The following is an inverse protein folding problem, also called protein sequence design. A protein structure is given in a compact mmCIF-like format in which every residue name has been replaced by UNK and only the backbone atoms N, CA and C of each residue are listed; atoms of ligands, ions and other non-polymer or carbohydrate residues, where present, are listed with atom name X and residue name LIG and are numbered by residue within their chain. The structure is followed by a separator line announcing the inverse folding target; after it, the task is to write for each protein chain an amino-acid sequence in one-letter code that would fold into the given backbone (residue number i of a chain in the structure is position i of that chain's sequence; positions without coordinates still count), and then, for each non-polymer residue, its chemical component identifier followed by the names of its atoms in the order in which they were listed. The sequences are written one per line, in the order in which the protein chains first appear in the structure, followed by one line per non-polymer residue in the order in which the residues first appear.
data_IF_748943439161
#
_entry.id   IF_748943439161
#
_cell.length_a   1.000
_cell.length_b   1.000
_cell.length_c   1.000
_cell.angle_alpha   90.00
_cell.angle_beta   90.00
_cell.angle_gamma   90.00
#
_symmetry.space_group_name_H-M   'P 1'
#
loop_
_entity.id
_entity.type
_entity.pdbx_description
1 polymer ?
#
# COMPACT_ATOMS: atom_id res chain seq x y z
N UNK A 1 38.34 -1.96 19.03
CA UNK A 1 36.69 -2.52 19.94
C UNK A 1 35.97 -3.74 18.78
N UNK A 2 36.03 -4.63 19.82
CA UNK A 2 35.91 -5.98 18.40
C UNK A 2 34.20 -6.37 18.97
N UNK A 3 33.63 -6.13 17.92
CA UNK A 3 32.31 -6.46 17.83
C UNK A 3 32.04 -8.16 17.86
N UNK A 4 31.63 -8.71 18.84
CA UNK A 4 31.20 -9.68 19.02
C UNK A 4 30.24 -10.34 18.14
N UNK A 5 30.53 -11.16 16.48
CA UNK A 5 29.41 -11.89 16.43
C UNK A 5 28.88 -13.20 17.19
N UNK A 6 27.73 -13.31 17.07
CA UNK A 6 27.03 -14.25 17.87
C UNK A 6 27.35 -16.07 17.14
N UNK A 7 27.78 -16.11 18.30
CA UNK A 7 27.91 -17.91 17.82
C UNK A 7 26.95 -18.94 17.29
N UNK A 8 26.24 -18.64 16.07
CA UNK A 8 25.88 -19.96 15.29
C UNK A 8 26.74 -20.99 15.65
N UNK A 9 26.20 -22.34 15.96
CA UNK A 9 26.73 -23.27 16.02
C UNK A 9 26.88 -24.08 14.49
N UNK A 10 27.78 -23.57 14.05
CA UNK A 10 27.76 -24.06 12.62
C UNK A 10 28.36 -25.96 12.58
N UNK A 11 27.40 -26.91 12.20
CA UNK A 11 27.88 -27.93 12.17
C UNK A 11 28.68 -28.28 11.18
N UNK A 12 30.15 -28.83 11.57
CA UNK A 12 31.75 -28.81 10.48
C UNK A 12 31.15 -30.54 9.82
N UNK A 13 31.00 -30.43 8.58
CA UNK A 13 31.22 -32.08 7.70
C UNK A 13 32.59 -32.28 7.30
N UNK A 14 33.31 -33.27 7.70
CA UNK A 14 34.56 -34.12 7.13
C UNK A 14 34.50 -33.44 5.77
N UNK A 15 35.28 -32.66 5.26
CA UNK A 15 35.94 -32.83 4.01
C UNK A 15 36.58 -34.15 3.16
N UNK A 16 35.15 -34.51 2.31
CA UNK A 16 35.66 -36.30 1.76
C UNK A 16 34.95 -35.77 0.37
N UNK A 17 35.76 -35.91 -0.72
CA UNK A 17 35.34 -35.92 -2.04
C UNK A 17 35.47 -34.61 -2.62
N UNK A 18 34.35 -34.08 -3.83
CA UNK A 18 33.96 -32.89 -4.37
C UNK A 18 33.23 -32.18 -3.49
N UNK A 19 33.82 -30.57 -3.22
CA UNK A 19 33.02 -29.80 -2.35
C UNK A 19 31.13 -29.80 -2.84
N UNK A 20 30.10 -29.86 -2.00
CA UNK A 20 28.91 -30.08 -2.43
C UNK A 20 28.41 -28.46 -2.54
N UNK A 21 27.77 -28.12 -3.33
CA UNK A 21 27.15 -26.92 -3.44
C UNK A 21 26.30 -26.46 -1.83
N UNK A 22 27.17 -25.32 -2.01
CA UNK A 22 26.48 -24.41 -0.33
C UNK A 22 27.23 -24.49 0.41
N UNK A 23 28.55 -25.76 0.35
CA UNK A 23 29.07 -25.65 1.31
C UNK A 23 30.95 -24.53 1.30
N UNK A 24 31.40 -24.32 1.99
CA UNK A 24 32.35 -23.32 1.78
C UNK A 24 33.79 -24.83 2.59
N UNK A 25 34.60 -24.58 1.97
CA UNK A 25 35.95 -25.63 2.43
C UNK A 25 36.65 -24.59 3.51
N UNK A 26 37.08 -25.12 4.74
CA UNK A 26 38.24 -24.96 5.63
C UNK A 26 38.97 -25.49 6.08
N UNK A 27 39.94 -25.62 6.20
CA UNK A 27 40.79 -26.57 7.01
C UNK A 27 41.44 -26.43 8.26
N UNK A 28 41.67 -26.82 9.44
CA UNK A 28 41.58 -26.20 10.80
C UNK A 28 43.24 -26.57 11.25
N UNK A 29 43.66 -25.95 12.18
CA UNK A 29 45.11 -26.35 12.70
C UNK A 29 46.21 -27.30 12.63
N UNK A 30 44.94 -28.58 12.17
CA UNK A 30 45.60 -29.82 12.11
C UNK A 30 45.64 -29.97 10.78
N UNK A 31 45.30 -29.82 9.35
CA UNK A 31 45.28 -29.51 7.99
C UNK A 31 44.49 -30.79 7.56
N UNK A 32 43.08 -30.74 8.36
CA UNK A 32 41.90 -31.59 8.61
C UNK A 32 40.82 -30.76 7.45
N UNK A 33 40.30 -31.06 6.21
CA UNK A 33 39.16 -30.47 5.61
C UNK A 33 38.02 -30.27 6.26
N UNK A 34 37.30 -29.72 6.19
CA UNK A 34 35.81 -29.47 6.65
C UNK A 34 35.21 -28.51 5.77
N UNK A 35 33.98 -29.42 5.70
CA UNK A 35 32.94 -27.85 4.51
C UNK A 35 32.04 -27.90 5.76
N UNK A 36 32.13 -26.11 5.37
CA UNK A 36 31.44 -25.34 6.55
C UNK A 36 29.63 -25.07 5.49
N UNK A 37 28.53 -25.56 6.19
CA UNK A 37 27.20 -24.88 5.24
C UNK A 37 27.59 -23.20 5.41
N UNK A 38 27.02 -23.21 4.12
CA UNK A 38 26.53 -21.53 3.88
C UNK A 38 25.04 -20.87 3.82
N UNK A 39 24.60 -20.56 4.90
CA UNK A 39 23.38 -20.70 4.90
C UNK A 39 22.61 -19.44 4.11
N UNK A 40 23.16 -18.44 3.72
CA UNK A 40 23.05 -17.72 2.25
C UNK A 40 22.66 -18.14 0.97
N UNK A 41 23.98 -18.91 0.70
CA UNK A 41 23.93 -19.77 -0.37
C UNK A 41 22.74 -21.22 -0.45
N UNK A 42 22.28 -21.52 0.54
CA UNK A 42 20.63 -22.18 0.96
C UNK A 42 19.43 -21.45 0.87
N UNK A 43 19.46 -20.31 1.29
CA UNK A 43 18.23 -19.49 0.87
C UNK A 43 18.06 -19.38 -0.60
N UNK A 44 19.14 -18.75 -1.16
CA UNK A 44 19.00 -18.26 -2.79
C UNK A 44 18.62 -19.46 -3.53
N UNK A 45 19.10 -20.65 -3.12
CA UNK A 45 18.61 -22.37 -3.72
C UNK A 45 17.35 -22.34 -3.07
N UNK A 46 16.71 -21.98 -2.41
CA UNK A 46 15.02 -22.06 -2.10
C UNK A 46 14.20 -20.95 -2.68
N UNK A 47 15.09 -19.88 -2.74
CA UNK A 47 14.60 -18.94 -3.58
C UNK A 47 14.72 -18.97 -5.18
N UNK A 48 15.49 -19.83 -5.76
CA UNK A 48 15.74 -20.35 -7.06
C UNK A 48 14.61 -21.67 -7.24
N UNK A 49 14.56 -22.22 -6.01
CA UNK A 49 13.25 -23.26 -6.40
C UNK A 49 12.08 -22.81 -6.40
N UNK A 50 11.60 -21.81 -5.64
CA UNK A 50 10.64 -21.26 -5.78
C UNK A 50 10.00 -20.63 -6.89
N UNK A 51 10.86 -19.83 -7.59
CA UNK A 51 10.82 -18.82 -8.84
C UNK A 51 10.27 -20.18 -10.02
N UNK A 52 10.93 -21.61 -10.14
CA UNK A 52 10.63 -22.45 -10.90
C UNK A 52 9.03 -23.18 -10.42
N UNK A 53 8.99 -23.31 -9.74
CA UNK A 53 7.61 -23.93 -8.90
C UNK A 53 6.49 -23.09 -9.17
N UNK A 54 6.67 -22.03 -8.39
CA UNK A 54 5.51 -20.92 -8.20
C UNK A 54 5.36 -20.24 -8.85
N UNK A 55 6.23 -19.71 -9.88
CA UNK A 55 6.77 -18.02 -10.56
C UNK A 55 6.72 -19.00 -12.24
N UNK A 56 6.77 -19.74 -12.60
CA UNK A 56 6.60 -20.21 -14.13
C UNK A 56 8.02 -19.54 -14.84
N UNK A 57 8.87 -19.46 -14.04
CA UNK A 57 10.45 -19.21 -14.40
C UNK A 57 11.25 -20.15 -15.34
N UNK A 58 11.99 -20.23 -16.47
CA UNK A 58 12.41 -20.82 -17.19
C UNK A 58 13.60 -21.54 -16.18
N UNK A 59 13.77 -22.67 -16.01
CA UNK A 59 14.69 -23.11 -15.21
C UNK A 59 16.50 -22.66 -15.87
N UNK A 60 16.69 -22.24 -16.75
CA UNK A 60 17.95 -21.80 -17.21
C UNK A 60 18.01 -20.63 -16.44
N UNK A 61 16.97 -19.78 -17.06
CA UNK A 61 17.19 -18.39 -16.10
C UNK A 61 17.42 -18.58 -15.07
N UNK A 62 16.78 -19.03 -13.91
CA UNK A 62 16.80 -19.51 -12.55
C UNK A 62 18.04 -19.69 -12.06
N UNK A 63 18.64 -20.86 -13.31
CA UNK A 63 20.07 -21.25 -12.59
C UNK A 63 20.92 -20.21 -13.36
N UNK A 64 20.89 -19.44 -14.14
CA UNK A 64 21.63 -17.79 -14.50
C UNK A 64 21.74 -17.22 -13.18
N UNK A 65 20.69 -16.77 -12.90
CA UNK A 65 20.11 -16.35 -11.90
C UNK A 65 21.21 -16.44 -10.56
N UNK A 66 20.67 -17.91 -9.55
CA UNK A 66 21.17 -18.04 -9.08
C UNK A 66 23.31 -18.23 -8.81
N UNK A 67 23.63 -18.54 -9.94
CA UNK A 67 25.10 -18.25 -9.99
C UNK A 67 25.40 -16.77 -9.71
N UNK A 68 24.96 -15.94 -10.59
CA UNK A 68 25.31 -14.17 -10.34
C UNK A 68 24.87 -14.40 -8.75
N UNK A 69 23.94 -14.72 -8.32
CA UNK A 69 23.66 -14.07 -6.67
C UNK A 69 24.59 -14.49 -5.51
N UNK A 70 25.15 -16.19 -6.24
CA UNK A 70 26.34 -16.91 -4.97
C UNK A 70 27.45 -17.06 -5.61
N UNK A 71 27.50 -16.81 -6.42
CA UNK A 71 29.14 -17.49 -7.09
C UNK A 71 29.27 -18.65 -7.67
N UNK A 72 27.95 -19.35 -7.60
CA UNK A 72 28.12 -20.95 -7.27
C UNK A 72 27.44 -21.55 -8.65
N UNK A 73 27.83 -22.39 -8.88
CA UNK A 73 27.43 -22.73 -10.14
C UNK A 73 26.63 -24.28 -9.98
N UNK A 74 25.07 -23.73 -10.47
CA UNK A 74 24.48 -25.12 -10.33
C UNK A 74 23.62 -25.51 -11.72
N UNK A 75 23.71 -26.93 -12.44
CA UNK A 75 23.47 -27.06 -13.48
C UNK A 75 22.13 -26.89 -13.58
N UNK A 76 21.04 -26.56 -15.01
CA UNK A 76 19.75 -26.39 -14.81
C UNK A 76 19.32 -27.48 -14.49
N UNK A 77 19.81 -28.77 -15.14
CA UNK A 77 19.14 -30.10 -14.83
C UNK A 77 19.21 -30.57 -13.69
N UNK A 78 20.33 -30.20 -12.85
CA UNK A 78 20.52 -30.12 -11.60
C UNK A 78 19.03 -29.95 -10.42
N UNK A 79 19.37 -28.44 -10.74
CA UNK A 79 18.21 -27.48 -10.40
C UNK A 79 16.79 -27.67 -10.51
N UNK A 80 16.44 -28.14 -11.89
CA UNK A 80 15.28 -29.05 -12.18
C UNK A 80 15.10 -29.87 -11.33
N UNK A 81 16.15 -30.87 -10.86
CA UNK A 81 15.70 -31.87 -10.20
C UNK A 81 15.50 -31.56 -8.39
N UNK A 82 16.47 -30.67 -8.07
CA UNK A 82 15.83 -30.17 -6.86
C UNK A 82 14.71 -29.56 -6.55
N UNK A 83 14.30 -28.98 -7.72
CA UNK A 83 12.83 -28.47 -7.32
C UNK A 83 11.59 -29.38 -7.90
N UNK A 84 11.98 -30.67 -8.11
CA UNK A 84 10.61 -31.22 -8.84
C UNK A 84 10.55 -33.02 -7.92
N UNK A 85 11.70 -32.79 -7.00
CA UNK A 85 11.79 -34.39 -6.81
C UNK A 85 11.88 -34.11 -5.01
N UNK A 86 10.82 -34.83 -4.88
CA UNK A 86 10.13 -34.83 -3.31
C UNK A 86 11.21 -35.24 -2.09
N UNK A 87 12.30 -36.10 -2.48
CA UNK A 87 12.74 -36.67 -1.52
C UNK A 87 13.86 -35.93 -1.29
N UNK A 88 14.51 -35.18 -2.38
CA UNK A 88 16.13 -34.20 -1.90
C UNK A 88 15.05 -33.00 -1.32
N UNK A 89 14.00 -32.24 -1.47
CA UNK A 89 13.26 -31.75 -0.87
C UNK A 89 13.26 -31.40 0.65
N UNK A 90 13.25 -32.47 0.64
CA UNK A 90 12.96 -33.18 2.31
C UNK A 90 14.25 -33.43 3.51
N UNK A 91 15.26 -33.93 2.24
CA UNK A 91 16.56 -34.21 3.17
C UNK A 91 17.15 -32.65 2.76
N UNK A 92 17.15 -31.99 2.21
CA UNK A 92 17.60 -30.56 2.41
C UNK A 92 16.70 -29.49 3.80
N UNK A 93 15.75 -29.86 3.45
CA UNK A 93 15.10 -29.17 4.48
C UNK A 93 15.71 -29.53 5.81
N UNK A 94 15.61 -30.73 6.27
CA UNK A 94 16.09 -31.21 7.65
C UNK A 94 17.70 -31.09 7.86
N UNK A 95 18.65 -31.08 6.47
CA UNK A 95 19.61 -29.93 6.74
C UNK A 95 19.96 -28.70 6.84
N UNK A 96 18.64 -28.39 6.51
CA UNK A 96 18.98 -26.50 7.28
C UNK A 96 18.15 -26.27 7.85
N UNK A 97 17.17 -27.17 8.69
CA UNK A 97 16.68 -26.75 10.00
C UNK A 97 18.08 -26.70 10.80
N UNK A 98 18.91 -28.14 10.66
CA UNK A 98 20.19 -28.72 11.99
C UNK A 98 20.65 -27.46 12.24
N UNK A 99 20.57 -26.07 11.00
CA UNK A 99 21.92 -25.39 10.76
C UNK A 99 21.06 -23.72 11.61
N UNK A 100 19.96 -24.21 11.58
CA UNK A 100 19.51 -22.66 12.62
C UNK A 100 19.35 -22.47 13.84
N UNK A 101 19.49 -21.36 14.22
CA UNK A 101 19.45 -21.40 15.55
C UNK A 101 17.68 -22.03 16.57
N UNK A 102 17.67 -22.29 17.74
CA UNK A 102 16.73 -22.60 18.88
C UNK A 102 15.59 -21.00 18.12
N UNK A 103 15.97 -20.06 17.87
CA UNK A 103 14.91 -18.77 18.02
C UNK A 103 14.66 -18.68 16.34
N UNK A 104 15.41 -19.17 15.63
CA UNK A 104 15.08 -19.40 14.00
C UNK A 104 14.44 -20.67 13.78
N UNK A 105 14.58 -21.91 14.45
CA UNK A 105 13.60 -22.95 14.07
C UNK A 105 11.89 -23.16 14.76
N UNK A 106 12.38 -22.04 15.72
CA UNK A 106 10.67 -21.90 16.74
C UNK A 106 9.92 -20.80 15.47
N UNK A 107 10.42 -19.43 14.87
CA UNK A 107 9.80 -18.31 13.59
C UNK A 107 9.37 -19.60 12.51
N UNK A 108 10.63 -20.47 11.91
CA UNK A 108 10.26 -20.99 11.01
C UNK A 108 9.00 -22.06 11.51
N UNK A 109 8.88 -22.94 12.34
CA UNK A 109 8.07 -23.09 13.15
C UNK A 109 6.49 -22.91 12.73
N UNK A 110 6.49 -21.85 13.58
CA UNK A 110 5.30 -20.61 13.11
C UNK A 110 4.92 -20.67 12.22
N UNK A 111 5.58 -19.91 11.13
CA UNK A 111 5.49 -19.58 9.62
C UNK A 111 4.69 -20.88 8.90
N UNK A 112 5.58 -22.30 9.07
CA UNK A 112 4.78 -23.55 8.54
C UNK A 112 3.34 -23.76 8.99
N UNK A 113 3.57 -23.73 10.36
CA UNK A 113 1.85 -23.95 10.70
C UNK A 113 1.20 -22.98 10.61
N UNK A 114 0.77 -21.34 10.36
CA UNK A 114 0.31 -20.65 9.60
C UNK A 114 0.41 -20.89 8.38
N UNK A 115 1.06 -21.40 7.56
CA UNK A 115 1.02 -21.69 5.81
C UNK A 115 0.38 -23.16 5.73
N UNK A 116 0.44 -24.13 6.43
CA UNK A 116 -0.36 -25.17 6.76
C UNK A 116 -2.34 -25.13 7.30
N UNK A 117 -2.37 -24.24 7.86
CA UNK A 117 -4.30 -23.65 8.42
C UNK A 117 -4.36 -22.96 6.91
N UNK A 118 -3.28 -22.13 6.60
CA UNK A 118 -4.16 -21.39 5.53
C UNK A 118 -4.29 -22.71 3.68
N UNK A 119 -4.05 -23.59 3.98
CA UNK A 119 -3.98 -24.70 3.02
C UNK A 119 -4.92 -25.75 3.47
N UNK A 120 -5.26 -25.65 4.85
CA UNK A 120 -6.44 -26.59 5.37
C UNK A 120 -7.22 -25.38 5.20
N UNK A 121 -7.97 -23.92 5.40
CA UNK A 121 -8.80 -23.35 5.07
C UNK A 121 -9.29 -23.19 3.66
N UNK A 122 -8.18 -23.44 2.54
CA UNK A 122 -8.48 -23.77 0.94
C UNK A 122 -8.97 -25.03 0.95
N UNK A 123 -8.54 -25.80 1.38
CA UNK A 123 -8.99 -27.29 1.02
C UNK A 123 -10.63 -27.56 1.47
N UNK A 124 -10.92 -26.96 2.58
CA UNK A 124 -11.98 -26.82 3.74
C UNK A 124 -13.32 -26.00 2.27
N UNK A 125 -12.55 -24.91 1.82
CA UNK A 125 -13.63 -24.03 1.00
C UNK A 125 -13.66 -24.64 -0.38
N UNK A 126 -12.93 -25.34 -0.60
CA UNK A 126 -13.18 -26.35 -2.10
C UNK A 126 -13.86 -27.55 -2.26
N UNK A 127 -13.99 -28.25 -1.05
CA UNK A 127 -14.82 -29.42 -0.70
C UNK A 127 -16.24 -28.94 -0.37
N UNK A 128 -16.29 -27.44 0.25
CA UNK A 128 -17.36 -27.12 0.79
C UNK A 128 -18.47 -26.61 -0.86
N UNK A 129 -17.56 -25.54 -1.84
CA UNK A 129 -17.89 -25.19 -3.13
C UNK A 129 -18.10 -26.81 -4.24
N UNK A 130 -17.35 -27.83 -3.83
CA UNK A 130 -17.71 -28.89 -4.43
C UNK A 130 -18.93 -29.65 -3.89
N UNK A 131 -19.22 -29.31 -2.29
CA UNK A 131 -20.44 -30.07 -1.99
C UNK A 131 -21.55 -29.28 -2.30
N UNK A 132 -21.73 -27.85 -2.44
CA UNK A 132 -22.73 -27.07 -3.12
C UNK A 132 -22.90 -27.04 -4.43
N UNK A 133 -22.22 -27.64 -5.20
CA UNK A 133 -22.27 -27.77 -6.78
C UNK A 133 -22.42 -29.43 -7.03
N UNK A 134 -23.11 -30.43 -5.65
CA UNK A 134 -23.69 -31.85 -6.34
C UNK A 134 -24.74 -31.94 -5.93
N UNK A 135 -25.74 -30.86 -5.26
CA UNK A 135 -27.28 -30.69 -5.04
C UNK A 135 -27.37 -30.16 -6.69
N UNK A 136 -27.35 -30.89 -7.84
CA UNK A 136 -28.28 -30.82 -9.01
C UNK A 136 -29.67 -31.36 -8.62
N UNK A 137 -30.73 -31.11 -8.33
CA UNK A 137 -32.00 -30.90 -8.38
C UNK A 137 -32.85 -31.02 -9.61
N UNK A 138 -32.91 -31.64 -10.20
CA UNK A 138 -33.53 -31.84 -11.43
C UNK A 138 -34.86 -30.88 -11.31
N UNK A 139 -35.11 -29.72 -11.84
CA UNK A 139 -36.09 -28.85 -11.93
C UNK A 139 -37.18 -30.05 -12.08
N UNK A 140 -38.04 -29.83 -10.89
CA UNK A 140 -40.04 -30.20 -11.39
C UNK A 140 -40.19 -28.94 -11.84
N UNK A 141 -41.29 -29.41 -13.46
CA UNK A 141 -41.26 -27.50 -13.63
C UNK A 141 -42.77 -27.06 -13.07
N UNK A 142 -42.70 -26.78 -12.22
CA UNK A 142 -43.69 -25.79 -11.12
C UNK A 142 -44.04 -24.45 -12.47
N UNK A 143 -45.30 -24.28 -12.68
CA UNK A 143 -46.05 -23.57 -13.16
C UNK A 143 -45.84 -21.92 -12.40
N UNK A 144 -44.84 -21.27 -12.75
CA UNK A 144 -45.00 -19.53 -12.03
C UNK A 144 -46.08 -19.12 -12.65
N UNK A 145 -46.86 -18.89 -12.01
CA UNK A 145 -47.97 -17.62 -12.07
C UNK A 145 -47.94 -16.54 -10.73
N UNK A 146 -46.82 -16.72 -10.22
CA UNK A 146 -46.60 -15.53 -9.25
C UNK A 146 -45.28 -14.56 -9.14
N UNK A 147 -45.39 -13.50 -10.16
CA UNK A 147 -44.10 -12.79 -10.24
C UNK A 147 -43.86 -11.62 -9.01
N UNK A 148 -43.83 -12.43 -7.80
CA UNK A 148 -43.04 -11.15 -6.87
C UNK A 148 -41.53 -11.10 -6.97
N UNK A 149 -41.29 -9.88 -7.64
CA UNK A 149 -40.12 -9.63 -8.12
C UNK A 149 -39.11 -9.56 -6.70
N UNK A 150 -37.92 -10.62 -6.66
CA UNK A 150 -37.57 -10.59 -5.51
C UNK A 150 -36.49 -9.16 -5.27
N UNK A 151 -36.59 -8.82 -4.48
CA UNK A 151 -36.04 -7.40 -3.94
C UNK A 151 -34.60 -7.90 -4.39
N UNK A 152 -33.69 -6.73 -5.65
CA UNK A 152 -32.18 -7.02 -5.59
C UNK A 152 -31.82 -7.24 -4.81
N UNK A 153 -30.75 -8.07 -4.74
CA UNK A 153 -29.58 -8.58 -3.39
C UNK A 153 -28.60 -7.56 -3.23
N UNK A 154 -29.03 -6.72 -2.20
CA UNK A 154 -27.81 -5.66 -1.86
C UNK A 154 -26.03 -6.52 -1.70
N UNK A 155 -25.65 -6.39 -2.32
CA UNK A 155 -24.33 -6.56 -2.41
C UNK A 155 -23.58 -5.92 -1.50
N UNK A 156 -23.38 -4.55 -1.23
CA UNK A 156 -22.65 -3.72 -0.60
C UNK A 156 -23.94 -2.33 -0.11
N UNK A 157 -23.61 -2.58 1.32
CA UNK A 157 -24.20 -1.25 2.05
C UNK A 157 -23.65 -0.45 2.59
N UNK A 158 -22.75 1.37 2.31
CA UNK A 158 -21.97 1.65 3.21
C UNK A 158 -22.25 1.76 4.54
N UNK A 159 -21.22 1.72 5.40
CA UNK A 159 -21.70 2.03 6.57
C UNK A 159 -22.03 3.97 6.80
N UNK A 160 -23.19 3.74 7.88
CA UNK A 160 -23.52 5.23 7.87
C UNK A 160 -22.62 6.31 8.35
N UNK A 161 -22.92 7.50 7.88
CA UNK A 161 -21.58 8.75 7.80
C UNK A 161 -20.27 8.92 7.00
N UNK A 162 -19.50 8.66 7.26
CA UNK A 162 -18.47 8.99 6.78
C UNK A 162 -18.16 8.06 4.93
N UNK A 163 -18.71 7.11 5.33
CA UNK A 163 -18.70 6.00 3.92
C UNK A 163 -19.42 6.72 3.04
N UNK A 164 -21.36 7.00 3.71
CA UNK A 164 -21.72 7.38 3.01
C UNK A 164 -21.73 8.51 2.32
N UNK A 165 -21.29 9.34 3.27
CA UNK A 165 -20.93 11.00 2.60
C UNK A 165 -19.83 10.95 1.33
N UNK A 166 -18.85 9.77 1.51
CA UNK A 166 -17.70 9.59 0.60
C UNK A 166 -18.47 9.61 -0.72
N UNK A 167 -18.92 8.19 -0.85
CA UNK A 167 -19.75 8.05 -1.95
C UNK A 167 -20.69 8.31 -2.32
N UNK A 168 -21.33 9.47 -1.75
CA UNK A 168 -22.46 10.25 -1.92
C UNK A 168 -21.66 11.75 -2.57
N UNK A 169 -20.63 11.69 -2.26
CA UNK A 169 -20.22 13.05 -2.71
C UNK A 169 -19.55 13.23 -4.17
N UNK A 170 -20.38 14.42 -4.46
CA UNK A 170 -20.04 14.74 -6.19
C UNK A 170 -19.16 16.13 -6.57
N UNK A 171 -18.64 16.78 -5.05
CA UNK A 171 -17.53 17.45 -5.77
C UNK A 171 -16.34 16.73 -6.35
N UNK A 172 -15.75 17.56 -7.31
CA UNK A 172 -14.20 17.17 -7.92
C UNK A 172 -13.63 16.23 -7.51
N UNK A 173 -12.97 17.10 -6.15
CA UNK A 173 -12.28 16.05 -5.19
C UNK A 173 -12.22 16.01 -4.33
N UNK A 174 -12.42 14.65 -3.53
CA UNK A 174 -12.70 14.58 -2.24
C UNK A 174 -11.34 13.81 -1.44
N UNK A 175 -11.20 13.59 -0.39
CA UNK A 175 -10.00 13.35 0.99
C UNK A 175 -10.90 12.60 1.67
N UNK A 176 -10.88 11.37 1.68
CA UNK A 176 -11.40 10.51 2.70
C UNK A 176 -10.13 10.26 4.04
N UNK A 177 -9.79 10.89 4.69
CA UNK A 177 -8.58 11.02 5.67
C UNK A 177 -9.13 10.78 7.48
N UNK A 178 -7.70 9.96 7.63
CA UNK A 178 -7.67 9.97 9.24
C UNK A 178 -7.84 8.65 10.15
N UNK A 179 -8.53 8.14 10.70
CA UNK A 179 -7.57 7.15 11.67
C UNK A 179 -7.67 5.82 11.15
N UNK A 180 -6.96 4.93 11.48
CA UNK A 180 -7.08 3.43 10.82
C UNK A 180 -8.44 2.74 11.34
N UNK A 181 -8.59 2.00 10.32
CA UNK A 181 -10.10 1.16 10.60
C UNK A 181 -11.18 1.60 9.72
N UNK A 182 -11.30 2.88 9.47
CA UNK A 182 -12.82 3.47 9.39
C UNK A 182 -13.37 3.33 7.75
N UNK A 183 -12.79 2.17 7.54
CA UNK A 183 -12.78 1.84 5.78
C UNK A 183 -13.05 2.30 4.56
N UNK A 184 -11.71 3.79 4.52
CA UNK A 184 -11.39 4.30 3.46
C UNK A 184 -11.08 4.00 2.18
N UNK A 185 -10.36 2.72 2.23
CA UNK A 185 -9.79 1.91 0.90
C UNK A 185 -10.86 0.91 0.71
N UNK A 186 -11.53 0.32 1.29
CA UNK A 186 -13.08 -0.44 0.67
C UNK A 186 -14.04 0.69 -0.10
N UNK A 187 -14.24 1.61 0.44
CA UNK A 187 -14.92 3.00 -0.29
C UNK A 187 -14.84 3.51 -1.33
N UNK A 188 -13.08 3.42 -1.69
CA UNK A 188 -12.17 4.07 -2.38
C UNK A 188 -12.47 2.94 -3.86
N UNK A 189 -12.89 1.63 -3.50
CA UNK A 189 -12.61 0.37 -4.14
C UNK A 189 -14.21 0.51 -4.77
N UNK A 190 -14.99 0.78 -3.88
CA UNK A 190 -16.86 0.55 -4.34
C UNK A 190 -16.89 2.49 -5.20
N UNK A 191 -16.69 3.27 -5.18
CA UNK A 191 -17.11 4.71 -5.40
C UNK A 191 -17.01 4.21 -6.96
N UNK A 192 -15.83 3.59 -8.08
CA UNK A 192 -15.76 3.75 -9.42
C UNK A 192 -17.26 2.86 -9.88
N UNK A 193 -17.58 1.79 -9.06
CA UNK A 193 -18.66 1.17 -9.53
C UNK A 193 -20.00 1.72 -9.80
N UNK A 194 -20.26 2.98 -9.38
CA UNK A 194 -21.00 4.24 -10.27
C UNK A 194 -21.01 4.26 -11.48
N UNK A 195 -20.21 4.13 -12.04
CA UNK A 195 -19.85 4.53 -13.38
C UNK A 195 -19.58 3.21 -14.35
N UNK A 196 -19.65 2.05 -14.26
CA UNK A 196 -19.26 0.71 -15.23
C UNK A 196 -20.37 0.48 -15.77
N UNK A 197 -21.25 1.64 -15.62
CA UNK A 197 -22.18 1.14 -16.97
C UNK A 197 -22.55 2.08 -17.60
N UNK A 198 -21.05 2.91 -17.66
CA UNK A 198 -21.35 4.02 -18.64
C UNK A 198 -19.56 3.32 -20.13
N UNK A 199 -20.11 3.29 -21.13
CA UNK A 199 -19.55 2.80 -22.30
C UNK A 199 -17.92 3.82 -21.74
N UNK A 200 -17.78 4.64 -21.99
CA UNK A 200 -16.46 5.92 -22.21
C UNK A 200 -16.13 5.78 -20.76
N UNK A 201 -16.61 5.42 -19.60
CA UNK A 201 -15.92 5.32 -18.37
C UNK A 201 -14.73 4.49 -18.38
N UNK A 202 -13.72 5.39 -18.47
CA UNK A 202 -12.37 4.96 -17.92
C UNK A 202 -11.65 5.51 -16.30
N UNK A 203 -11.56 5.02 -16.24
CA UNK A 203 -11.44 4.82 -14.42
C UNK A 203 -9.65 4.46 -14.22
N UNK A 204 -9.07 5.09 -13.00
CA UNK A 204 -7.53 4.59 -12.83
C UNK A 204 -7.51 4.92 -11.00
N UNK A 205 -7.37 3.50 -10.41
CA UNK A 205 -6.84 3.65 -9.47
C UNK A 205 -5.68 3.60 -8.75
N UNK A 206 -5.08 4.21 -8.04
CA UNK A 206 -3.35 3.94 -7.84
C UNK A 206 -2.86 3.84 -6.54
N UNK A 207 -1.84 3.33 -6.26
CA UNK A 207 -1.14 3.30 -4.38
C UNK A 207 0.11 3.77 -5.42
N UNK A 208 1.04 3.50 -4.21
CA UNK A 208 2.32 3.87 -4.42
C UNK A 208 3.22 2.97 -4.69
N UNK A 209 3.11 1.71 -4.38
CA UNK A 209 3.65 0.46 -5.01
C UNK A 209 3.04 -0.65 -5.30
N UNK A 210 3.30 -1.26 -6.22
CA UNK A 210 2.93 -2.94 -6.85
C UNK A 210 2.46 -3.82 -5.89
N UNK A 211 3.41 -3.55 -5.10
CA UNK A 211 2.89 -4.80 -3.87
C UNK A 211 1.87 -4.58 -2.80
N UNK A 212 2.16 -3.51 -2.56
CA UNK A 212 0.41 -2.61 -1.86
C UNK A 212 -0.48 -3.12 -2.65
N UNK A 213 -0.68 -2.91 -4.16
CA UNK A 213 -1.82 -2.94 -4.95
C UNK A 213 -2.04 -4.36 -4.89
N UNK A 214 -1.43 -5.69 -4.51
CA UNK A 214 -2.18 -6.86 -4.57
C UNK A 214 -3.01 -7.06 -3.82
N UNK A 215 -3.43 -6.69 -2.61
CA UNK A 215 -4.27 -6.88 -1.66
C UNK A 215 -5.51 -6.25 -2.09
N UNK A 216 -5.11 -4.78 -2.76
CA UNK A 216 -6.42 -4.06 -3.59
C UNK A 216 -7.17 -4.31 -4.40
N UNK A 217 -6.29 -5.29 -5.22
CA UNK A 217 -6.44 -5.80 -6.72
C UNK A 217 -7.77 -6.99 -6.34
N UNK A 218 -6.70 -7.85 -5.40
CA UNK A 218 -7.59 -9.17 -4.47
C UNK A 218 -8.75 -8.96 -3.75
N UNK A 219 -9.09 -7.95 -3.06
CA UNK A 219 -10.41 -7.34 -2.59
C UNK A 219 -11.47 -7.50 -4.10
N UNK A 220 -11.05 -6.76 -4.96
CA UNK A 220 -11.96 -6.36 -6.03
C UNK A 220 -12.36 -7.79 -6.57
N UNK A 221 -11.28 -8.92 -6.53
CA UNK A 221 -11.28 -10.29 -7.54
C UNK A 221 -12.48 -10.49 -6.34
N UNK A 222 -12.68 -9.81 -5.60
CA UNK A 222 -14.19 -10.71 -4.57
C UNK A 222 -15.23 -10.07 -4.88
N UNK A 223 -15.39 -9.09 -4.91
CA UNK A 223 -16.46 -7.96 -4.80
C UNK A 223 -16.80 -7.38 -5.98
N UNK A 224 -16.28 -7.73 -6.95
CA UNK A 224 -16.89 -6.69 -8.53
C UNK A 224 -17.17 -7.48 -9.22
N UNK A 225 -16.82 -9.17 -9.50
CA UNK A 225 -17.72 -9.98 -10.12
C UNK A 225 -19.59 -10.46 -9.94
N UNK A 226 -19.77 -9.96 -8.35
CA UNK A 226 -20.79 -9.92 -7.96
C UNK A 226 -21.75 -8.12 -8.31
N UNK A 227 -20.74 -7.11 -7.95
CA UNK A 227 -21.08 -5.81 -8.22
C UNK A 227 -21.52 -5.40 -9.47
N UNK A 228 -20.92 -6.28 -10.57
CA UNK A 228 -21.25 -6.05 -11.49
C UNK A 228 -21.00 -7.59 -12.40
N UNK A 229 -21.85 -8.14 -12.89
CA UNK A 229 -22.20 -9.29 -13.43
C UNK A 229 -20.97 -9.40 -14.58
N UNK A 230 -20.91 -10.44 -14.94
CA UNK A 230 -19.67 -10.48 -16.24
C UNK A 230 -18.51 -9.35 -16.25
N UNK A 231 -17.87 -8.62 -15.20
CA UNK A 231 -16.95 -8.19 -15.22
C UNK A 231 -16.05 -9.04 -15.40
N UNK A 232 -14.73 -8.75 -15.94
CA UNK A 232 -13.31 -9.82 -16.44
C UNK A 232 -12.23 -8.77 -15.77
N UNK A 233 -11.22 -9.37 -15.37
CA UNK A 233 -10.10 -9.13 -14.96
C UNK A 233 -9.00 -10.07 -15.94
N UNK A 234 -8.42 -8.58 -16.32
CA UNK A 234 -6.68 -9.17 -17.37
C UNK A 234 -5.85 -8.48 -16.50
N UNK A 235 -5.09 -9.48 -15.91
CA UNK A 235 -3.79 -9.45 -14.60
C UNK A 235 -2.61 -8.80 -16.15
N UNK A 236 -2.69 -8.68 -16.95
CA UNK A 236 -1.28 -8.24 -17.56
C UNK A 236 -1.19 -7.10 -18.02
N UNK A 237 -2.86 -6.32 -18.00
CA UNK A 237 -3.05 -5.41 -18.03
C UNK A 237 -3.51 -4.45 -16.46
N UNK A 238 -3.44 -5.24 -15.53
CA UNK A 238 -3.68 -4.60 -14.53
C UNK A 238 -5.46 -4.27 -14.50
N UNK A 239 -6.18 -4.13 -15.15
CA UNK A 239 -7.14 -3.70 -15.80
C UNK A 239 -9.27 -4.48 -15.42
N UNK A 240 -9.89 -4.25 -15.19
CA UNK A 240 -11.33 -4.61 -14.92
C UNK A 240 -11.68 -4.07 -15.77
N UNK A 241 -12.61 -4.60 -16.75
CA UNK A 241 -13.65 -4.79 -17.93
C UNK A 241 -14.66 -4.87 -17.64
N UNK A 242 -15.31 -4.12 -17.64
CA UNK A 242 -17.22 -4.07 -17.42
C UNK A 242 -17.89 -4.69 -18.91
N UNK A 243 -19.13 -4.90 -18.80
CA UNK A 243 -19.88 -5.40 -19.32
C UNK A 243 -20.18 -4.05 -21.03
N UNK A 244 -20.16 -3.48 -19.76
CA UNK A 244 -20.48 -1.73 -20.55
C UNK A 244 -19.50 -1.44 -21.65
N UNK A 245 -17.98 -1.49 -21.39
CA UNK A 245 -16.70 -1.26 -22.43
C UNK A 245 -16.09 -0.33 -21.27
N UNK A 246 -17.10 -0.31 -19.91
CA UNK A 246 -16.05 0.73 -19.32
C UNK A 246 -14.71 -0.05 -18.36
N UNK A 247 -13.81 0.80 -18.18
CA UNK A 247 -12.50 0.14 -17.59
C UNK A 247 -11.91 0.61 -16.43
N UNK A 248 -11.59 -0.25 -15.27
CA UNK A 248 -10.91 0.45 -14.43
C UNK A 248 -9.53 -0.22 -13.97
N UNK A 249 -8.43 0.57 -14.37
CA UNK A 249 -6.80 0.38 -14.41
C UNK A 249 -6.43 0.22 -13.08
N UNK A 250 -5.78 -0.26 -12.36
CA UNK A 250 -4.85 -0.34 -11.31
C UNK A 250 -3.45 -0.10 -11.61
N UNK A 251 -2.91 0.81 -10.96
CA UNK A 251 -1.47 1.55 -11.55
C UNK A 251 -0.43 1.78 -10.33
N UNK A 252 0.31 1.96 -10.14
CA UNK A 252 1.00 2.24 -9.54
C UNK A 252 2.08 4.04 -9.64
N UNK A 253 2.58 4.21 -8.58
CA UNK A 253 3.40 5.43 -8.50
C UNK A 253 4.34 5.69 -7.33
N UNK A 254 5.60 5.15 -7.36
CA UNK A 254 6.52 5.66 -6.46
C UNK A 254 6.93 6.89 -6.42
N UNK A 255 6.77 7.44 -7.50
CA UNK A 255 8.21 8.82 -8.19
C UNK A 255 7.69 9.47 -9.02
N UNK A 256 7.44 11.22 -9.48
CA UNK A 256 7.05 11.55 -9.88
C UNK A 256 7.22 11.11 -11.65
N UNK A 257 8.71 10.56 -11.62
CA UNK A 257 8.77 9.89 -13.20
C UNK A 257 7.82 8.84 -13.37
N UNK A 258 7.13 7.95 -12.80
CA UNK A 258 6.59 6.99 -12.70
C UNK A 258 5.09 7.49 -12.98
N UNK A 259 4.38 8.94 -12.67
CA UNK A 259 3.14 9.26 -12.98
C UNK A 259 3.37 9.97 -14.31
N UNK A 260 4.32 9.70 -15.40
CA UNK A 260 4.37 10.10 -16.46
C UNK A 260 4.04 9.06 -17.58
N UNK A 261 3.92 7.51 -16.93
CA UNK A 261 3.25 6.50 -17.62
C UNK A 261 1.71 7.13 -18.06
N UNK A 262 1.06 7.92 -17.29
CA UNK A 262 -0.57 8.32 -17.35
C UNK A 262 -0.67 9.62 -18.74
N UNK A 263 0.93 9.86 -18.25
CA UNK A 263 0.80 10.99 -19.49
C UNK A 263 -0.72 10.86 -21.20
N UNK A 264 -0.62 11.85 -21.37
CA UNK A 264 -1.66 11.57 -22.61
C UNK A 264 -2.28 10.54 -22.51
N UNK A 265 -2.74 9.98 -21.55
CA UNK A 265 -4.09 9.05 -20.85
C UNK A 265 -5.68 10.41 -20.59
N UNK A 266 -6.56 9.36 -20.52
CA UNK A 266 -7.90 10.57 -20.15
C UNK A 266 -8.54 9.19 -19.51
N UNK A 267 -9.04 9.86 -18.02
CA UNK A 267 -9.87 9.22 -17.09
C UNK A 267 -10.84 10.23 -16.68
N UNK A 268 -11.65 9.45 -16.48
CA UNK A 268 -13.78 9.98 -16.33
C UNK A 268 -13.21 9.93 -14.50
N UNK A 269 -12.36 9.10 -14.02
CA UNK A 269 -12.60 9.29 -12.70
C UNK A 269 -11.10 8.46 -12.24
N UNK A 270 -10.76 9.01 -10.65
CA UNK A 270 -8.92 8.76 -10.39
C UNK A 270 -8.89 8.66 -9.30
N UNK A 271 -8.92 7.43 -8.05
CA UNK A 271 -8.60 6.84 -7.10
C UNK A 271 -7.64 7.23 -7.25
N UNK A 272 -6.66 7.71 -5.50
CA UNK A 272 -5.08 7.58 -4.96
C UNK A 272 -5.50 6.92 -3.70
N UNK A 273 -5.16 5.97 -3.63
CA UNK A 273 -4.92 5.13 -2.30
C UNK A 273 -3.36 5.62 -0.78
N UNK A 274 -3.57 6.35 0.26
CA UNK A 274 -2.69 6.46 0.81
C UNK A 274 -2.11 7.63 0.25
N UNK A 275 -2.87 8.67 -0.07
CA UNK A 275 -2.64 9.63 -1.18
C UNK A 275 -0.98 10.75 0.49
N UNK A 276 -1.02 10.60 1.46
CA UNK A 276 -0.38 11.42 2.21
C UNK A 276 1.02 10.93 1.87
N UNK A 277 1.13 9.23 1.35
CA UNK A 277 2.78 8.80 1.08
C UNK A 277 3.30 9.56 -0.30
N UNK A 278 2.78 10.49 -0.52
CA UNK A 278 3.70 11.52 -1.57
C UNK A 278 4.06 12.31 -0.90
N UNK A 279 5.77 12.65 -1.20
CA UNK A 279 6.07 13.73 -0.56
C UNK A 279 5.97 15.24 -0.69
N UNK A 280 4.94 15.52 -2.28
CA UNK A 280 4.74 16.64 -2.93
C UNK A 280 3.34 16.40 -3.30
N UNK A 281 2.64 17.52 -3.44
CA UNK A 281 1.56 17.31 -4.09
C UNK A 281 1.42 17.19 -5.88
N UNK A 282 2.96 16.85 -6.32
CA UNK A 282 2.66 16.88 -7.70
C UNK A 282 2.31 15.74 -8.48
N UNK A 283 2.35 14.83 -7.50
CA UNK A 283 1.29 13.24 -8.59
C UNK A 283 0.25 13.27 -8.66
N UNK A 284 -0.33 14.55 -7.23
CA UNK A 284 -1.82 14.80 -7.27
C UNK A 284 -1.80 15.97 -8.73
N UNK A 285 -1.78 16.74 -8.53
CA UNK A 285 -1.49 17.80 -9.87
C UNK A 285 -1.40 17.44 -11.50
N UNK A 286 -0.51 16.23 -11.24
CA UNK A 286 0.11 15.40 -12.53
C UNK A 286 -0.97 14.73 -12.79
N UNK A 287 -1.81 14.09 -12.26
CA UNK A 287 -3.21 13.06 -12.39
C UNK A 287 -3.91 13.77 -12.75
N UNK A 288 -4.70 14.88 -12.16
CA UNK A 288 -5.71 16.17 -12.16
C UNK A 288 -5.63 16.34 -13.43
N UNK A 289 -4.68 16.56 -14.63
CA UNK A 289 -4.29 17.19 -15.55
C UNK A 289 -4.89 15.87 -16.72
N UNK A 290 -4.96 14.53 -16.54
CA UNK A 290 -5.45 13.86 -17.19
C UNK A 290 -7.04 13.54 -16.71
N UNK A 291 -7.18 14.29 -15.81
CA UNK A 291 -8.93 13.62 -15.09
C UNK A 291 -9.87 14.83 -16.57
N UNK A 292 -10.18 14.06 -17.43
CA UNK A 292 -10.99 14.64 -18.92
C UNK A 292 -11.62 13.26 -19.82
N UNK A 293 -12.94 13.27 -20.09
CA UNK A 293 -14.08 12.68 -20.62
C UNK A 293 -14.35 13.30 -21.96
N UNK A 294 -14.80 12.28 -23.36
CA UNK A 294 -15.55 12.98 -24.32
C UNK A 294 -16.67 12.74 -24.23
N UNK A 295 -17.42 12.21 -22.74
CA UNK A 295 -18.96 12.18 -22.47
C UNK A 295 -19.16 12.87 -21.40
N UNK A 296 -19.61 14.02 -22.07
CA UNK A 296 -20.79 14.87 -20.68
C UNK A 296 -21.04 14.57 -19.69
N UNK A 297 -22.02 13.41 -19.92
CA UNK A 297 -22.60 12.43 -18.91
C UNK A 297 -22.07 12.44 -17.37
N UNK A 298 -20.83 12.31 -18.43
CA UNK A 298 -19.91 11.21 -16.96
C UNK A 298 -19.31 12.50 -15.74
N UNK A 299 -19.02 12.71 -15.36
CA UNK A 299 -18.65 13.84 -14.41
C UNK A 299 -17.19 13.04 -13.83
N UNK A 300 -16.87 14.36 -13.59
CA UNK A 300 -14.96 14.17 -13.54
C UNK A 300 -14.55 14.12 -12.44
N UNK A 301 -14.38 13.13 -11.68
CA UNK A 301 -13.76 12.56 -9.69
C UNK A 301 -12.52 12.40 -9.54
N UNK A 302 -11.81 12.92 -8.66
CA UNK A 302 -10.69 12.40 -8.04
C UNK A 302 -11.31 12.08 -6.66
N UNK A 303 -10.76 11.38 -6.24
CA UNK A 303 -10.95 10.21 -4.83
C UNK A 303 -9.49 10.02 -4.29
N UNK A 304 -9.40 10.35 -2.92
CA UNK A 304 -8.08 10.25 -2.41
C UNK A 304 -8.21 9.58 -0.93
N UNK A 305 -7.64 8.49 -0.48
CA UNK A 305 -7.72 8.33 1.00
C UNK A 305 -6.54 8.21 1.64
N UNK A 306 -5.91 8.20 3.08
CA UNK A 306 -5.15 8.21 3.53
C UNK A 306 -4.79 8.58 5.30
N UNK A 307 -3.84 8.31 5.90
CA UNK A 307 -3.95 8.21 7.08
C UNK A 307 -2.60 8.95 7.56
N UNK A 308 -3.17 10.08 8.70
CA UNK A 308 -1.77 10.89 9.12
C UNK A 308 -0.57 10.15 9.17
N UNK A 309 0.68 11.16 9.37
CA UNK A 309 1.87 10.47 9.91
C UNK A 309 2.46 9.50 8.77
N UNK A 310 2.00 10.49 7.07
CA UNK A 310 3.41 9.89 6.44
C UNK A 310 4.10 11.30 5.94
N UNK A 311 5.40 11.15 5.23
CA UNK A 311 6.13 12.29 4.64
C UNK A 311 5.34 13.36 3.86
N UNK A 312 4.07 13.22 3.34
CA UNK A 312 3.26 14.02 2.84
C UNK A 312 1.74 14.57 3.66
N UNK A 313 1.71 13.99 5.12
CA UNK A 313 0.86 14.79 5.73
C UNK A 313 0.84 16.39 6.12
N UNK A 314 1.54 16.74 5.80
CA UNK A 314 1.60 18.37 5.78
C UNK A 314 0.90 19.23 4.40
N UNK A 315 1.12 18.78 3.28
CA UNK A 315 0.86 19.32 2.26
C UNK A 315 -0.70 18.70 2.12
N UNK A 316 -0.89 17.37 2.46
CA UNK A 316 -2.63 16.86 2.06
C UNK A 316 -3.14 17.62 3.19
N UNK A 317 -2.84 17.81 4.19
CA UNK A 317 -3.33 18.84 5.55
C UNK A 317 -4.29 20.52 5.04
N UNK A 318 -2.82 20.53 4.71
CA UNK A 318 -3.33 22.41 4.01
C UNK A 318 -4.05 22.57 2.77
N UNK A 319 -3.79 21.32 1.88
CA UNK A 319 -4.98 21.29 0.44
C UNK A 319 -6.41 21.05 0.84
N UNK A 320 -6.52 20.24 1.96
CA UNK A 320 -8.27 19.12 2.34
C UNK A 320 -8.68 19.60 3.24
N UNK A 321 -7.75 19.84 4.70
CA UNK A 321 -8.33 19.72 5.89
C UNK A 321 -7.86 21.07 6.53
N UNK A 322 -7.37 21.66 6.09
CA UNK A 322 -6.92 22.99 7.23
C UNK A 322 -8.07 24.36 6.13
N UNK A 323 -8.56 24.32 4.62
CA UNK A 323 -9.41 25.07 4.55
C UNK A 323 -10.63 25.43 5.07
N UNK A 324 -11.53 24.48 5.56
CA UNK A 324 -12.91 23.88 5.79
C UNK A 324 -12.17 23.25 6.81
N UNK A 325 -14.00 23.11 7.62
CA UNK A 325 -14.56 21.97 8.56
C UNK A 325 -14.69 20.85 7.82
N UNK A 326 -14.84 19.43 8.13
CA UNK A 326 -14.91 18.15 7.84
C UNK A 326 -16.47 18.11 7.05
N UNK A 327 -16.47 17.47 6.01
CA UNK A 327 -17.87 17.80 5.09
C UNK A 327 -18.25 18.94 4.62
N UNK A 328 -17.36 20.10 4.81
CA UNK A 328 -17.62 21.51 3.69
C UNK A 328 -17.22 21.02 2.54
N UNK A 329 -17.92 21.67 1.44
CA UNK A 329 -17.36 21.78 0.21
C UNK A 329 -16.65 23.45 -0.05
N UNK A 330 -15.31 23.37 -0.45
CA UNK A 330 -14.47 24.46 -0.32
C UNK A 330 -14.62 24.48 -2.62
N UNK A 331 -14.53 25.94 -2.80
CA UNK A 331 -14.45 25.74 -3.87
C UNK A 331 -12.86 26.98 -4.49
N UNK A 332 -12.27 26.30 -4.93
CA UNK A 332 -10.89 26.91 -5.75
C UNK A 332 -11.18 27.26 -6.73
N UNK A 333 -11.18 28.73 -7.29
CA UNK A 333 -11.40 29.97 -8.45
C UNK A 333 -9.58 29.81 -9.16
N UNK A 334 -9.87 29.20 -10.10
CA UNK A 334 -8.39 29.21 -10.86
C UNK A 334 -8.96 30.17 -12.36
N UNK A 335 -8.26 31.61 -12.37
CA UNK A 335 -7.92 31.96 -13.42
C UNK A 335 -7.04 31.70 -14.10
N UNK A 336 -7.27 32.07 -15.32
CA UNK A 336 -6.16 31.56 -16.68
C UNK A 336 -6.73 32.82 -17.89
N UNK A 337 -5.67 32.84 -18.63
CA UNK A 337 -6.05 33.56 -20.19
C UNK A 337 -6.02 32.72 -21.16
N UNK A 338 -7.26 33.13 -22.13
CA UNK A 338 -7.36 32.80 -22.98
C UNK A 338 -7.58 33.89 -24.04
N UNK A 339 -6.87 33.77 -25.23
CA UNK A 339 -6.45 34.93 -26.26
C UNK A 339 -6.58 36.42 -25.45
N UNK A 340 -6.15 37.04 -24.35
CA UNK A 340 -6.09 38.05 -24.01
C UNK A 340 -7.37 38.46 -23.30
N UNK A 341 -8.40 37.05 -23.08
CA UNK A 341 -9.51 36.96 -22.04
C UNK A 341 -9.15 36.38 -20.55
N UNK A 342 -9.45 37.04 -19.56
CA UNK A 342 -9.15 35.96 -18.10
C UNK A 342 -9.90 35.73 -18.24
N UNK A 343 -9.94 33.93 -17.79
CA UNK A 343 -11.37 33.52 -17.50
C UNK A 343 -11.23 32.57 -16.21
N UNK A 344 -12.32 32.45 -15.64
CA UNK A 344 -12.31 31.75 -14.35
C UNK A 344 -13.19 30.56 -14.48
N UNK A 345 -12.09 29.43 -13.97
CA UNK A 345 -12.87 27.97 -14.05
C UNK A 345 -12.70 27.52 -11.81
N UNK A 346 -13.86 26.74 -11.61
CA UNK A 346 -14.17 26.52 -10.32
C UNK A 346 -13.78 25.06 -10.26
N UNK A 347 -12.69 24.49 -9.08
CA UNK A 347 -12.12 23.39 -8.22
C UNK A 347 -13.12 22.85 -7.20
N UNK A 348 -14.28 22.25 -7.36
CA UNK A 348 -14.95 21.79 -5.52
C UNK A 348 -14.14 20.64 -5.16
N UNK A 349 -13.61 20.58 -3.53
CA UNK A 349 -13.00 20.17 -2.77
C UNK A 349 -13.43 19.48 -1.52
N UNK A 350 -13.49 18.80 -1.03
CA UNK A 350 -13.88 18.29 -0.12
C UNK A 350 -13.39 17.20 1.08
N UNK A 351 -12.95 17.82 2.57
CA UNK A 351 -12.22 16.75 2.96
C UNK A 351 -13.69 15.72 4.33
N UNK A 352 -13.62 14.63 4.64
CA UNK A 352 -14.03 13.63 4.91
C UNK A 352 -13.15 12.92 6.08
N UNK A 353 -13.45 13.22 6.87
CA UNK A 353 -12.63 12.66 8.57
C UNK A 353 -13.62 11.55 8.38
N UNK A 354 -12.17 10.35 8.42
CA UNK A 354 -12.57 8.68 9.30
C UNK A 354 -11.92 8.73 10.93
N UNK A 355 -13.18 7.89 10.88
CA UNK A 355 -12.54 7.28 12.58
C UNK A 355 -12.56 5.95 12.60
N UNK A 356 -11.99 5.19 13.54
CA UNK A 356 -12.12 3.89 14.00
C UNK A 356 -13.76 3.67 14.08
N UNK A 357 -14.26 4.28 14.89
CA UNK A 357 -15.66 4.35 15.48
C UNK A 357 -16.68 4.05 14.29
N UNK A 358 -16.56 4.99 12.98
CA UNK A 358 -17.21 4.56 11.92
C UNK A 358 -17.25 3.44 11.37
N UNK A 359 -16.51 2.51 12.00
CA UNK A 359 -16.57 1.26 11.01
C UNK A 359 -17.03 -0.27 12.64
N UNK A 360 -18.35 -0.07 11.86
CA UNK A 360 -19.23 -1.29 13.31
C UNK A 360 -18.43 -2.82 13.71
N UNK A 361 -18.14 -3.38 12.24
CA UNK A 361 -17.33 -4.71 12.35
C UNK A 361 -16.03 -4.42 12.95
N UNK A 362 -15.30 -3.23 12.94
CA UNK A 362 -13.79 -3.32 14.12
C UNK A 362 -14.19 -3.00 15.40
N UNK A 363 -15.79 -2.42 15.39
CA UNK A 363 -15.90 -2.10 17.05
C UNK A 363 -16.58 -2.47 17.74
N UNK A 364 -17.22 -3.73 16.85
CA UNK A 364 -17.65 -5.33 17.55
C UNK A 364 -16.55 -5.90 18.36
N UNK A 365 -15.38 -6.02 17.51
CA UNK A 365 -14.34 -6.51 18.48
C UNK A 365 -13.41 -5.59 19.10
N UNK A 366 -13.69 -5.26 19.94
CA UNK A 366 -12.72 -4.37 20.84
C UNK A 366 -11.08 -4.97 21.13
N UNK A 367 -10.67 -5.96 20.75
CA UNK A 367 -9.33 -6.21 19.87
C UNK A 367 -8.46 -5.31 19.37
N UNK A 368 -8.84 -5.06 18.24
CA UNK A 368 -8.27 -3.86 17.56
C UNK A 368 -8.11 -2.57 17.89
N UNK A 369 -9.20 -2.19 18.48
CA UNK A 369 -9.20 -0.14 18.75
C UNK A 369 -7.95 -0.76 20.37
N UNK A 370 -8.38 -1.76 21.01
CA UNK A 370 -7.52 -1.83 22.11
C UNK A 370 -5.66 -2.04 21.58
N UNK A 371 -5.64 -3.20 20.15
CA UNK A 371 -4.05 -2.82 19.73
C UNK A 371 -3.70 -1.80 19.70
N UNK A 372 -4.66 -0.57 18.69
CA UNK A 372 -4.50 0.97 18.58
C UNK A 372 -4.44 1.34 19.55
N UNK A 373 -4.76 1.71 20.79
CA UNK A 373 -4.50 2.21 22.09
C UNK A 373 -3.07 1.88 22.47
N UNK A 374 -2.98 0.74 21.98
CA UNK A 374 -1.32 0.15 23.03
C UNK A 374 -0.51 0.96 22.46
N UNK A 375 -0.30 1.27 20.85
CA UNK A 375 0.92 1.64 20.21
C UNK A 375 1.51 3.04 20.88
N UNK A 376 2.44 3.91 20.99
CA UNK A 376 3.07 4.76 21.49
C UNK A 376 2.44 6.44 21.05
N UNK A 377 2.47 6.89 21.83
CA UNK A 377 1.84 8.21 21.89
C UNK A 377 1.44 8.74 20.22
N UNK A 378 2.40 8.69 19.48
CA UNK A 378 2.62 9.47 18.41
C UNK A 378 1.63 8.99 17.64
N UNK A 379 1.48 7.71 17.33
CA UNK A 379 1.62 6.53 16.61
C UNK A 379 -0.28 6.51 17.01
N UNK A 380 -0.44 6.18 18.15
CA UNK A 380 -1.84 6.15 18.57
C UNK A 380 -2.61 7.83 18.12
N UNK A 381 -2.21 9.00 18.78
CA UNK A 381 -2.89 9.79 18.10
C UNK A 381 -3.13 10.05 16.69
N UNK A 382 -2.01 9.62 15.49
CA UNK A 382 -2.32 9.30 14.44
C UNK A 382 -3.28 8.11 13.82
N UNK A 383 -3.54 6.77 14.40
CA UNK A 383 -3.73 5.76 14.12
C UNK A 383 -4.99 5.49 14.23
N UNK A 384 -5.38 5.91 16.29
CA UNK A 384 -6.82 5.83 16.77
C UNK A 384 -7.42 7.21 16.34
N UNK A 385 -6.87 8.12 16.83
CA UNK A 385 -7.97 9.64 16.69
C UNK A 385 -7.60 10.31 15.53
N UNK A 386 -6.75 9.74 14.23
CA UNK A 386 -6.57 10.28 13.06
C UNK A 386 -6.36 11.51 13.46
N UNK A 387 -5.39 12.57 13.93
CA UNK A 387 -4.56 13.56 14.72
C UNK A 387 -3.65 13.59 13.30
N UNK A 388 -3.73 15.09 12.35
CA UNK A 388 -3.11 15.59 11.45
C UNK A 388 -2.05 16.69 11.98
N UNK A 389 -2.06 16.96 13.62
CA UNK A 389 -1.12 17.72 13.98
C UNK A 389 -0.08 17.32 14.24
N UNK A 390 -0.15 15.81 15.00
CA UNK A 390 1.21 15.17 15.50
C UNK A 390 2.00 14.69 13.97
N UNK A 391 3.12 15.05 14.41
CA UNK A 391 4.55 14.86 13.69
C UNK A 391 5.37 13.58 14.08
N UNK A 392 5.66 12.40 13.57
CA UNK A 392 6.60 11.80 14.59
C UNK A 392 7.88 11.99 14.45
N UNK A 393 8.44 12.83 13.24
CA UNK A 393 9.90 13.04 13.40
C UNK A 393 10.58 14.38 12.93
N UNK A 394 9.34 15.36 13.57
CA UNK A 394 9.88 16.68 13.88
C UNK A 394 11.27 16.79 14.39
N UNK A 395 12.17 17.82 14.12
CA UNK A 395 13.47 18.03 14.66
C UNK A 395 12.67 18.34 15.97
N UNK A 396 11.61 19.20 16.24
CA UNK A 396 11.35 19.44 18.14
C UNK A 396 10.32 18.77 18.10
N UNK A 397 10.52 17.39 18.80
CA UNK A 397 8.99 16.43 19.19
C UNK A 397 8.17 17.34 20.29
N UNK A 398 8.87 18.17 20.81
CA UNK A 398 7.98 18.74 21.68
C UNK A 398 7.35 20.30 21.33
N UNK A 399 7.36 20.81 20.05
CA UNK A 399 6.97 21.38 19.49
C UNK A 399 5.11 21.27 19.81
N UNK A 400 4.77 22.21 20.52
CA UNK A 400 3.28 22.26 20.24
C UNK A 400 2.97 23.83 19.87
N UNK A 401 2.07 23.96 18.87
CA UNK A 401 1.27 25.01 17.96
C UNK A 401 1.07 26.20 18.80
N UNK A 402 -0.07 25.35 20.31
CA UNK A 402 -0.50 26.40 21.35
C UNK A 402 0.14 27.08 22.15
N UNK A 403 1.12 26.41 22.30
CA UNK A 403 2.28 26.97 23.02
C UNK A 403 3.54 27.84 22.43
N UNK A 404 3.76 27.05 21.16
CA UNK A 404 4.90 27.95 20.67
C UNK A 404 4.99 28.49 19.63
N UNK A 405 3.21 29.01 18.91
CA UNK A 405 3.04 30.18 18.02
C UNK A 405 2.22 30.76 19.22
N UNK A 406 2.25 32.57 18.38
CA UNK A 406 1.50 33.66 18.94
C UNK A 406 0.86 34.31 17.69
N UNK A 407 0.10 35.10 17.56
CA UNK A 407 -0.31 36.15 16.33
C UNK A 407 0.70 37.00 16.00
N UNK A 408 0.89 37.57 14.79
CA UNK A 408 2.25 37.94 14.51
C UNK A 408 2.19 39.07 14.95
N UNK A 409 3.25 40.38 15.03
CA UNK A 409 3.58 41.21 15.70
C UNK A 409 4.98 41.66 15.45
N UNK A 410 5.28 42.90 15.02
CA UNK A 410 6.29 43.47 14.42
C UNK A 410 7.39 43.71 15.45
N UNK A 411 8.62 42.85 14.72
CA UNK A 411 9.72 42.64 15.72
C UNK A 411 10.29 44.14 15.61
N UNK A 412 10.67 44.37 17.40
CA UNK A 412 11.31 45.29 17.99
C UNK A 412 12.77 46.04 17.21
N UNK A 413 12.79 46.90 17.13
CA UNK A 413 14.71 47.44 16.25
C UNK A 413 15.46 47.15 16.86
N UNK A 414 15.40 46.86 18.39
CA UNK A 414 16.33 46.42 19.26
C UNK A 414 16.93 45.22 19.50
N UNK A 415 16.15 43.99 18.67
CA UNK A 415 16.46 42.29 19.08
C UNK A 415 17.33 42.46 17.73
N UNK A 416 18.15 41.37 18.21
CA UNK A 416 19.45 40.64 17.26
C UNK A 416 19.01 39.88 15.92
N UNK A 417 18.51 40.18 15.00
CA UNK A 417 18.28 39.69 13.69
C UNK A 417 19.17 38.76 13.17
N UNK A 418 18.42 37.25 12.81
CA UNK A 418 19.79 36.16 12.29
C UNK A 418 18.72 35.32 10.85
N UNK A 419 19.80 35.04 10.21
CA UNK A 419 19.17 33.85 9.03
C UNK A 419 20.04 32.96 9.12
N UNK A 420 19.53 32.13 9.26
CA UNK A 420 19.91 30.45 8.60
C UNK A 420 19.40 29.54 7.51
N UNK A 421 20.10 29.29 6.72
CA UNK A 421 20.02 28.81 5.63
C UNK A 421 20.34 26.99 5.56
N UNK A 422 19.51 25.99 4.72
CA UNK A 422 20.24 24.75 4.65
C UNK A 422 20.00 24.86 3.50
N UNK A 423 20.88 24.12 2.55
CA UNK A 423 21.01 23.86 1.33
C UNK A 423 20.98 22.55 0.54
N UNK A 424 19.45 22.13 0.28
CA UNK A 424 18.93 20.58 -0.07
C UNK A 424 20.24 20.72 -1.63
N UNK A 425 20.83 19.46 -1.74
CA UNK A 425 20.96 18.63 -2.85
C UNK A 425 20.41 18.06 -3.48
N UNK A 426 19.11 17.20 -2.60
CA UNK A 426 18.04 16.42 -3.83
C UNK A 426 16.71 16.75 -2.69
N UNK A 427 16.68 18.01 -1.98
CA UNK A 427 15.70 18.01 -1.19
C UNK A 427 15.49 19.66 -1.55
N UNK A 428 14.26 20.31 -1.00
CA UNK A 428 13.97 21.99 -1.06
C UNK A 428 14.90 22.43 -0.33
N UNK A 429 15.80 23.55 -0.61
CA UNK A 429 16.10 24.67 0.52
C UNK A 429 15.48 25.64 1.40
N UNK A 430 16.02 25.18 2.66
CA UNK A 430 15.52 26.21 3.56
C UNK A 430 16.11 27.62 4.22
N UNK A 431 15.47 28.51 4.27
CA UNK A 431 15.75 29.77 4.72
C UNK A 431 14.84 30.08 5.73
N UNK A 432 15.50 30.14 6.91
CA UNK A 432 14.77 31.03 8.41
C UNK A 432 15.31 32.22 8.71
N UNK A 433 14.57 33.41 8.68
CA UNK A 433 14.37 34.64 9.54
C UNK A 433 14.64 34.28 10.89
N UNK A 434 14.80 34.89 11.79
CA UNK A 434 14.72 34.64 13.32
C UNK A 434 15.16 36.20 14.01
N UNK A 435 14.39 36.73 14.89
CA UNK A 435 14.89 37.47 15.73
C UNK A 435 15.22 36.77 17.17
N UNK A 436 16.29 37.68 18.08
CA UNK A 436 16.31 36.95 19.36
C UNK A 436 15.65 38.21 20.20
N UNK A 437 14.90 38.08 21.24
CA UNK A 437 14.73 38.76 22.16
C UNK A 437 15.82 39.08 23.49
N UNK A 438 15.57 40.21 24.21
CA UNK A 438 16.35 40.58 25.08
C UNK A 438 16.24 39.37 26.51
N UNK A 439 15.84 38.41 26.43
CA UNK A 439 15.71 37.36 27.27
C UNK A 439 16.33 36.25 26.71
N UNK A 440 16.45 36.23 25.16
CA UNK A 440 17.09 34.98 24.52
C UNK A 440 16.31 34.41 23.84
N UNK A 441 15.30 34.34 23.61
CA UNK A 441 13.94 33.44 22.99
C UNK A 441 14.27 34.13 21.81
N UNK A 442 13.90 33.15 21.15
CA UNK A 442 14.22 32.93 19.17
C UNK A 442 12.77 32.66 18.71
N UNK A 443 12.72 34.10 17.86
CA UNK A 443 11.65 34.07 17.26
C UNK A 443 11.52 34.00 15.75
N UNK A 444 11.09 32.84 15.17
CA UNK A 444 10.76 32.70 13.97
C UNK A 444 9.66 33.44 13.13
N UNK A 445 9.80 34.38 12.06
CA UNK A 445 9.12 35.31 11.74
C UNK A 445 8.94 35.04 10.19
N UNK A 446 9.89 34.31 9.94
CA UNK A 446 9.88 34.20 7.92
C UNK A 446 10.45 32.68 7.41
N UNK A 447 9.97 32.00 6.65
CA UNK A 447 11.00 31.08 6.06
C UNK A 447 10.66 31.12 4.71
N UNK A 448 11.18 30.29 4.09
CA UNK A 448 11.34 30.40 2.82
C UNK A 448 12.21 28.85 2.29
#
# INVERSE_FOLDING_TARGET
MTKRRGNAVRTKVKAVGRKPWGYDHTVDTKGSGWYIPDLEAFERLDSAIMQIRDGGHSVRKVASWLENETGRKLSATRLHKLAWTKEELEDRRKTRRRLLSPKQRKIEDLKNTEKQTRIKADQAKRRLNKALNTDKVEPEVLDFTDQTASEPEVIFRPNPGPQEKFLSSNEREVFYGGARGGGKTYSLLIAPLRFVDKPAARMLLIRRSMPELRDVIFQTQQLYPKAAPGAKWKSQENTWYFPSGARLEFGYCENLQDVLRYQGQSYSWIGVDELPQYASPDVWHFLRSSLRTTDPSIPLHMRATGNPGNIGSAWVKKMFIEPAEPNTKVVEKIEYEVDGKTLTSEITRKFISASVWDNPYLTQDSSYVAMLASLPEVKRKQFLYGDWDVVEEGAFPEFDKTVHTCESFEIPKGWTRIRAADFGYAAHSAVLWGAVDFDGCLWIYREL
#
